data_IF_105734349596
#
_entry.id   IF_105734349596
#
_cell.length_a   1.000
_cell.length_b   1.000
_cell.length_c   1.000
_cell.angle_alpha   90.00
_cell.angle_beta   90.00
_cell.angle_gamma   90.00
#
_symmetry.space_group_name_H-M   'P 1'
#
loop_
_entity.id
_entity.type
_entity.pdbx_description
1 polymer ?
#
# COMPACT_ATOMS: atom_id res chain seq x y z
N UNK A 1 38.95 -26.21 51.87
CA UNK A 1 38.59 -25.99 50.58
C UNK A 1 37.05 -26.05 50.38
N UNK A 2 36.42 -24.87 50.71
CA UNK A 2 34.94 -24.47 51.06
C UNK A 2 34.82 -23.19 49.42
N UNK A 3 34.22 -24.01 49.06
CA UNK A 3 33.78 -23.67 47.93
C UNK A 3 32.20 -22.76 48.13
N UNK A 4 32.71 -21.41 48.01
CA UNK A 4 31.95 -20.05 47.91
C UNK A 4 30.94 -20.50 46.89
N UNK A 5 29.59 -21.11 46.89
CA UNK A 5 28.68 -21.22 45.94
C UNK A 5 28.09 -19.79 46.29
N UNK A 6 28.06 -19.49 44.41
CA UNK A 6 27.74 -17.87 43.70
C UNK A 6 26.31 -17.78 43.97
N UNK A 7 25.78 -17.01 45.63
CA UNK A 7 24.67 -16.66 45.17
C UNK A 7 24.25 -15.83 44.45
N UNK A 8 23.87 -16.25 42.88
CA UNK A 8 22.88 -15.42 41.37
C UNK A 8 22.08 -15.29 41.96
N UNK A 9 21.84 -13.75 42.65
CA UNK A 9 21.13 -13.07 43.31
C UNK A 9 19.96 -12.31 41.89
N UNK A 10 19.23 -12.71 41.69
CA UNK A 10 18.08 -12.77 41.19
C UNK A 10 18.21 -11.25 40.28
N UNK A 11 18.52 -11.77 39.05
CA UNK A 11 19.23 -10.82 38.02
C UNK A 11 17.38 -9.78 38.10
N UNK A 12 17.36 -8.51 38.01
CA UNK A 12 16.03 -7.55 38.90
C UNK A 12 15.31 -7.93 37.46
N UNK A 13 14.32 -8.69 37.43
CA UNK A 13 13.38 -9.20 36.36
C UNK A 13 13.31 -7.71 36.03
N UNK A 14 13.97 -6.97 34.85
CA UNK A 14 13.22 -5.56 34.34
C UNK A 14 12.35 -5.51 33.90
N UNK A 15 11.68 -4.94 35.05
CA UNK A 15 10.47 -4.00 35.17
C UNK A 15 9.95 -2.91 33.98
N UNK A 16 10.90 -2.88 33.32
CA UNK A 16 10.74 -1.97 31.97
C UNK A 16 9.74 -2.82 31.24
N UNK A 17 8.67 -2.03 30.87
CA UNK A 17 7.79 -2.84 29.22
C UNK A 17 8.93 -2.61 28.36
N UNK A 18 8.78 -3.24 27.39
CA UNK A 18 9.29 -3.04 25.87
C UNK A 18 8.75 -1.87 25.58
N UNK A 19 9.31 -1.27 24.25
CA UNK A 19 8.57 -0.54 23.53
C UNK A 19 7.19 -0.88 23.02
N UNK A 20 6.87 -2.04 22.39
CA UNK A 20 5.74 -2.56 21.98
C UNK A 20 4.81 -2.69 23.03
N UNK A 21 5.59 -3.01 24.15
CA UNK A 21 4.41 -3.34 25.73
C UNK A 21 3.46 -2.15 26.00
N UNK A 22 4.89 -0.87 25.86
CA UNK A 22 4.15 0.52 25.91
C UNK A 22 3.22 1.05 24.98
N UNK A 23 3.33 0.58 23.80
CA UNK A 23 2.86 0.77 22.36
C UNK A 23 1.13 0.73 22.72
N UNK A 24 1.02 -0.71 23.38
CA UNK A 24 -0.34 -1.54 23.37
C UNK A 24 -0.73 -1.26 24.61
N UNK A 25 0.04 -1.07 25.38
CA UNK A 25 -0.76 -0.23 26.76
C UNK A 25 -1.10 0.87 26.45
N UNK A 26 -0.83 1.94 25.78
CA UNK A 26 -1.00 3.52 25.63
C UNK A 26 -2.34 3.50 24.86
N UNK A 27 -2.14 2.45 23.73
CA UNK A 27 -3.42 2.23 22.81
C UNK A 27 -4.70 1.88 23.82
N UNK A 28 -4.32 0.70 24.54
CA UNK A 28 -5.44 0.43 25.53
C UNK A 28 -6.10 1.33 26.28
N UNK A 29 -5.09 2.31 26.91
CA UNK A 29 -5.61 3.11 27.82
C UNK A 29 -6.42 4.51 26.81
N UNK A 30 -5.94 4.93 25.68
CA UNK A 30 -6.76 5.25 24.80
C UNK A 30 -7.99 4.89 24.37
N UNK A 31 -8.25 3.50 24.06
CA UNK A 31 -9.74 2.64 23.65
C UNK A 31 -10.73 2.64 25.07
N UNK A 32 -10.10 2.97 26.16
CA UNK A 32 -10.64 2.93 27.57
C UNK A 32 -11.47 3.98 28.24
N UNK A 33 -10.54 5.03 27.56
CA UNK A 33 -10.62 6.62 27.71
C UNK A 33 -11.73 7.39 26.75
N UNK A 34 -12.22 6.73 25.59
CA UNK A 34 -13.04 7.08 24.62
C UNK A 34 -14.52 6.99 24.85
N UNK A 35 -15.53 7.83 24.57
CA UNK A 35 -16.40 7.21 25.02
C UNK A 35 -17.38 6.48 23.66
N UNK A 36 -18.70 5.61 24.33
CA UNK A 36 -19.18 4.75 23.14
C UNK A 36 -19.24 5.72 21.84
N UNK A 37 -19.56 6.87 21.42
CA UNK A 37 -20.19 7.44 20.53
C UNK A 37 -18.74 7.52 19.96
N UNK A 38 -17.48 7.67 20.36
CA UNK A 38 -16.23 8.31 19.53
C UNK A 38 -15.89 6.89 18.84
N UNK A 39 -16.01 5.54 19.63
CA UNK A 39 -15.43 4.57 19.34
C UNK A 39 -16.60 4.07 18.35
N UNK A 40 -17.59 4.39 18.03
CA UNK A 40 -18.08 4.21 17.08
C UNK A 40 -18.12 4.67 15.59
N UNK A 41 -17.89 6.10 15.71
CA UNK A 41 -17.67 6.93 15.05
C UNK A 41 -16.04 6.81 14.16
N UNK A 42 -15.58 6.23 15.04
CA UNK A 42 -14.22 5.63 14.68
C UNK A 42 -14.26 4.42 13.92
N UNK A 43 -14.90 3.30 13.93
CA UNK A 43 -15.07 2.33 13.63
C UNK A 43 -15.81 2.81 12.31
N UNK A 44 -16.55 3.32 12.29
CA UNK A 44 -17.61 3.83 11.50
C UNK A 44 -17.10 4.64 9.72
N UNK A 45 -15.79 5.27 10.17
CA UNK A 45 -14.93 6.26 9.96
C UNK A 45 -13.52 5.29 8.81
N UNK A 46 -13.52 4.42 9.71
CA UNK A 46 -12.80 3.19 8.90
C UNK A 46 -12.84 2.34 8.03
N UNK A 47 -14.45 1.82 8.08
CA UNK A 47 -14.90 0.77 7.35
C UNK A 47 -15.63 1.92 6.14
N UNK A 48 -15.57 3.21 6.15
CA UNK A 48 -15.84 4.19 4.78
C UNK A 48 -15.20 4.68 4.22
N UNK A 49 -13.83 4.63 5.18
CA UNK A 49 -12.76 5.04 4.36
C UNK A 49 -12.74 3.94 3.49
N UNK A 50 -12.39 2.57 3.92
CA UNK A 50 -12.14 1.05 3.39
C UNK A 50 -13.30 0.64 1.90
N UNK A 51 -14.26 1.11 2.56
CA UNK A 51 -15.31 1.18 0.96
C UNK A 51 -15.15 2.28 -0.07
N UNK A 52 -14.31 3.45 0.53
CA UNK A 52 -14.40 4.61 -0.21
C UNK A 52 -13.27 4.48 -1.55
N UNK A 53 -12.23 4.08 -0.09
CA UNK A 53 -10.83 4.09 -0.76
C UNK A 53 -10.36 2.80 -1.73
N UNK A 54 -11.37 1.43 -1.02
CA UNK A 54 -11.20 0.30 -1.59
C UNK A 54 -12.27 0.13 -3.25
N UNK A 55 -13.01 1.38 -3.76
CA UNK A 55 -13.96 1.93 -4.72
C UNK A 55 -13.47 2.32 -5.50
N UNK A 56 -12.45 3.21 -5.17
CA UNK A 56 -11.72 4.59 -5.89
C UNK A 56 -10.19 4.15 -6.17
N UNK A 57 -10.08 2.78 -5.50
CA UNK A 57 -7.94 2.38 -5.98
C UNK A 57 -7.94 1.17 -6.71
N UNK A 58 -9.36 1.10 -7.04
CA UNK A 58 -9.19 -0.39 -7.85
C UNK A 58 -9.71 0.28 -9.61
N UNK A 59 -9.84 1.82 -9.75
CA UNK A 59 -9.65 2.33 -10.82
C UNK A 59 -8.22 3.32 -11.34
N UNK A 60 -7.87 3.51 -9.72
CA UNK A 60 -6.28 4.67 -9.65
C UNK A 60 -5.11 3.29 -10.40
N UNK A 61 -5.04 2.10 -9.78
CA UNK A 61 -3.73 1.44 -9.92
C UNK A 61 -4.23 0.77 -11.70
N UNK A 62 -4.77 0.58 -11.88
CA UNK A 62 -4.82 0.19 -13.13
C UNK A 62 -4.42 1.21 -14.75
N UNK A 63 -3.92 2.07 -14.07
CA UNK A 63 -3.84 3.26 -14.69
C UNK A 63 -1.93 3.83 -15.15
N UNK A 64 -1.41 3.08 -14.38
CA UNK A 64 0.31 3.23 -14.20
C UNK A 64 1.00 3.09 -15.08
N UNK A 65 0.88 2.57 -16.18
CA UNK A 65 1.18 2.00 -17.24
C UNK A 65 1.30 3.31 -18.47
N UNK A 66 1.88 3.70 -19.07
CA UNK A 66 1.61 4.22 -20.46
C UNK A 66 0.93 3.63 -21.28
N UNK A 67 0.21 4.83 -22.02
CA UNK A 67 -1.26 3.89 -22.53
C UNK A 67 -0.70 3.49 -23.80
N UNK A 68 -1.88 3.03 -24.56
CA UNK A 68 -1.73 2.37 -25.96
C UNK A 68 -1.05 3.43 -26.77
N UNK A 69 -1.77 4.62 -26.79
CA UNK A 69 -1.70 6.03 -27.81
C UNK A 69 -0.41 6.35 -27.28
N UNK A 70 0.43 6.39 -25.99
CA UNK A 70 1.79 6.89 -25.96
C UNK A 70 2.72 5.78 -26.22
N UNK A 71 2.36 4.70 -26.62
CA UNK A 71 3.53 3.93 -27.15
C UNK A 71 3.73 3.94 -27.99
N UNK A 72 1.84 4.31 -29.31
CA UNK A 72 2.55 4.46 -30.71
C UNK A 72 3.52 5.20 -31.40
N UNK A 73 3.06 6.74 -30.22
CA UNK A 73 3.80 7.73 -30.63
C UNK A 73 5.11 7.73 -30.18
N UNK A 74 5.31 6.70 -29.35
CA UNK A 74 7.04 6.45 -28.79
C UNK A 74 7.59 5.22 -30.22
N UNK A 75 6.49 4.54 -30.72
CA UNK A 75 7.28 3.80 -31.89
C UNK A 75 6.95 4.80 -33.38
N UNK A 76 6.42 5.84 -33.58
CA UNK A 76 6.96 6.91 -34.19
C UNK A 76 8.06 7.55 -33.91
N UNK A 77 8.31 7.89 -32.88
CA UNK A 77 9.47 8.63 -32.69
C UNK A 77 10.90 7.91 -32.50
N UNK A 78 10.76 6.86 -32.09
CA UNK A 78 12.02 5.84 -31.87
C UNK A 78 12.51 5.57 -33.20
N UNK A 79 12.09 5.74 -34.38
CA UNK A 79 12.60 5.46 -35.82
C UNK A 79 13.34 4.01 -35.65
N UNK A 80 12.62 2.77 -35.34
CA UNK A 80 12.89 1.44 -35.24
C UNK A 80 13.38 0.97 -36.74
N UNK A 81 14.50 0.21 -37.13
CA UNK A 81 14.47 -0.05 -38.30
C UNK A 81 13.35 -1.40 -38.62
N UNK A 82 12.94 -1.22 -39.74
CA UNK A 82 12.00 -1.74 -40.48
C UNK A 82 10.34 -1.30 -40.01
N UNK A 83 10.27 -0.59 -39.08
CA UNK A 83 8.91 0.15 -38.59
C UNK A 83 8.75 1.71 -38.84
N UNK A 84 7.96 1.42 -40.05
CA UNK A 84 7.70 2.60 -41.02
C UNK A 84 6.25 3.39 -41.22
N UNK A 85 6.02 4.59 -41.30
CA UNK A 85 4.97 5.17 -41.43
C UNK A 85 3.47 3.71 -41.97
N UNK A 86 3.72 3.36 -42.96
CA UNK A 86 2.57 2.18 -43.07
C UNK A 86 2.22 1.26 -42.03
N UNK A 87 3.45 0.08 -41.12
CA UNK A 87 3.13 -0.16 -40.46
C UNK A 87 2.29 0.38 -39.06
N UNK A 88 2.63 1.55 -38.94
CA UNK A 88 2.56 2.43 -37.56
C UNK A 88 0.69 2.78 -38.18
N UNK A 89 0.47 3.02 -38.95
CA UNK A 89 -1.09 3.40 -39.39
C UNK A 89 -1.88 1.60 -39.61
N UNK A 90 -1.51 1.08 -39.82
CA UNK A 90 -2.11 -0.33 -39.66
C UNK A 90 -2.30 -0.88 -38.02
N UNK A 91 -1.34 -0.48 -37.55
CA UNK A 91 -1.17 -0.40 -35.96
C UNK A 91 -2.64 0.09 -35.40
N UNK A 92 -2.24 1.29 -35.83
CA UNK A 92 -3.54 2.42 -35.21
C UNK A 92 -4.96 2.46 -36.00
N UNK A 93 -5.20 1.95 -37.00
CA UNK A 93 -6.28 1.21 -37.45
C UNK A 93 -6.99 -0.12 -36.39
N UNK A 94 -6.42 -0.97 -36.43
CA UNK A 94 -6.65 -2.09 -35.67
C UNK A 94 -6.68 -1.64 -33.95
N UNK A 95 -5.91 -1.02 -33.66
CA UNK A 95 -6.24 -0.37 -32.25
C UNK A 95 -7.40 0.48 -32.18
N UNK A 96 -8.07 1.40 -33.23
CA UNK A 96 -9.44 1.78 -33.02
C UNK A 96 -10.02 1.06 -33.27
N UNK A 97 -10.13 0.06 -34.34
CA UNK A 97 -11.56 -0.69 -34.08
C UNK A 97 -11.64 -1.48 -33.59
N UNK A 98 -10.45 -2.45 -32.66
CA UNK A 98 -10.50 -3.04 -31.26
C UNK A 98 -10.85 -2.28 -30.24
N UNK A 99 -10.99 -1.02 -30.39
CA UNK A 99 -11.44 -0.63 -28.57
C UNK A 99 -10.20 -0.25 -27.62
N UNK A 100 -9.25 -0.46 -28.34
CA UNK A 100 -7.69 -0.43 -27.53
C UNK A 100 -7.32 1.09 -27.26
N UNK A 101 -8.04 1.75 -28.23
CA UNK A 101 -8.25 3.52 -28.09
C UNK A 101 -9.19 4.36 -28.96
N UNK A 102 -9.85 4.92 -28.08
CA UNK A 102 -11.23 5.84 -28.21
C UNK A 102 -11.07 7.14 -28.94
#
# INVERSE_FOLDING_TARGET
MKSKGADMGKSKRNCRRTEDEVRIHEKAVKMRKMTDEQLVHYVEDRVEKARSEGFNSGKKESGSGKGTREFLEELQTSKIAGIGAVTINKLLKVATEHGYIQ
#
